data_IF_177430287908
#
_entry.id   IF_177430287908
#
_cell.length_a   1.000
_cell.length_b   1.000
_cell.length_c   1.000
_cell.angle_alpha   90.00
_cell.angle_beta   90.00
_cell.angle_gamma   90.00
#
_symmetry.space_group_name_H-M   'P 1'
#
loop_
_entity.id
_entity.type
_entity.pdbx_description
1 polymer ?
#
# COMPACT_ATOMS: atom_id res chain seq x y z
N UNK A 1 -2.88 9.30 31.05
CA UNK A 1 -2.24 8.31 30.52
C UNK A 1 -2.69 9.05 29.17
N UNK A 2 -1.15 9.43 28.13
CA UNK A 2 -1.70 10.12 27.02
C UNK A 2 -1.58 8.79 26.38
N UNK A 3 -2.70 8.41 25.73
CA UNK A 3 -2.45 8.05 24.34
C UNK A 3 -1.41 8.64 23.05
N UNK A 4 -0.22 7.57 23.06
CA UNK A 4 0.82 8.08 21.93
C UNK A 4 -0.24 8.39 20.56
N UNK A 5 -0.77 9.37 20.24
CA UNK A 5 -1.01 9.43 18.78
C UNK A 5 0.34 8.56 17.70
N UNK A 6 0.06 7.79 17.46
CA UNK A 6 0.68 7.01 16.03
C UNK A 6 0.75 8.54 15.39
N UNK A 7 1.64 8.93 14.85
CA UNK A 7 1.94 9.60 13.48
C UNK A 7 0.94 8.85 12.55
N UNK A 8 -0.15 9.53 12.20
CA UNK A 8 -1.25 8.70 11.21
C UNK A 8 0.01 9.20 9.88
N UNK A 9 0.34 8.38 9.25
CA UNK A 9 0.94 7.92 8.16
C UNK A 9 0.15 8.73 6.99
N UNK A 10 0.77 10.13 6.54
CA UNK A 10 0.03 10.72 5.03
C UNK A 10 0.57 10.35 4.45
N UNK A 11 -0.83 9.97 3.60
CA UNK A 11 0.08 9.66 2.23
C UNK A 11 0.21 11.41 1.28
N UNK A 12 1.92 10.67 0.70
CA UNK A 12 2.51 11.99 0.42
C UNK A 12 2.10 11.91 -1.31
N UNK A 13 2.62 12.99 -1.72
CA UNK A 13 2.27 13.52 -3.03
C UNK A 13 2.62 11.98 -3.93
N UNK A 14 4.06 11.38 -3.81
CA UNK A 14 4.92 10.33 -4.60
C UNK A 14 3.94 9.02 -4.30
N UNK A 15 2.84 9.31 -3.64
CA UNK A 15 2.51 7.67 -3.43
C UNK A 15 0.94 7.49 -4.48
N UNK A 16 1.19 8.39 -5.66
CA UNK A 16 -0.19 8.72 -6.48
C UNK A 16 0.25 7.19 -7.08
N UNK A 17 1.07 6.52 -7.80
CA UNK A 17 1.68 5.09 -8.37
C UNK A 17 0.64 4.09 -7.73
N UNK A 18 1.31 4.05 -6.46
CA UNK A 18 0.76 2.92 -5.44
C UNK A 18 -0.61 3.07 -4.76
N UNK A 19 -1.27 3.98 -5.07
CA UNK A 19 -2.58 4.48 -4.59
C UNK A 19 -3.66 4.05 -5.70
N UNK A 20 -3.28 4.20 -7.10
CA UNK A 20 -3.74 3.94 -8.25
C UNK A 20 -3.85 2.56 -8.14
N UNK A 21 -2.45 1.62 -8.47
CA UNK A 21 -2.18 0.29 -8.11
C UNK A 21 -3.27 -0.56 -7.31
N UNK A 22 -3.13 -0.15 -5.55
CA UNK A 22 -3.96 -0.38 -5.02
C UNK A 22 -5.52 -0.18 -5.12
N UNK A 23 -5.97 0.89 -5.72
CA UNK A 23 -7.91 0.74 -6.30
C UNK A 23 -7.75 -0.16 -7.14
N UNK A 24 -7.03 -0.19 -8.46
CA UNK A 24 -7.47 -1.32 -9.05
C UNK A 24 -7.14 -2.94 -8.57
N UNK A 25 -6.18 -3.07 -8.04
CA UNK A 25 -6.56 -4.63 -7.56
C UNK A 25 -7.49 -4.64 -6.37
N UNK A 26 -7.82 -3.57 -5.80
CA UNK A 26 -8.81 -3.73 -5.07
C UNK A 26 -10.53 -4.30 -5.48
N UNK A 27 -10.16 -3.82 -6.87
CA UNK A 27 -11.51 -3.87 -8.08
C UNK A 27 -11.95 -2.87 -8.03
N UNK A 28 -11.78 -1.50 -7.82
CA UNK A 28 -12.52 -0.62 -8.04
C UNK A 28 -13.17 -0.13 -9.13
N UNK A 29 -14.22 0.20 -9.66
CA UNK A 29 -14.97 0.69 -10.91
C UNK A 29 -14.34 2.26 -10.93
N UNK A 30 -13.27 2.54 -11.83
CA UNK A 30 -12.81 3.04 -12.07
C UNK A 30 -14.12 4.36 -12.63
N UNK A 31 -14.67 4.04 -13.46
CA UNK A 31 -15.98 5.27 -13.74
C UNK A 31 -16.12 5.75 -12.51
N UNK A 32 -16.78 5.64 -11.08
CA UNK A 32 -16.68 6.20 -10.12
C UNK A 32 -15.89 7.18 -9.37
N UNK A 33 -15.00 7.54 -10.05
CA UNK A 33 -13.30 8.66 -10.10
C UNK A 33 -14.29 9.94 -9.75
N UNK A 34 -15.31 10.36 -10.46
CA UNK A 34 -15.72 11.74 -9.99
C UNK A 34 -16.80 11.95 -8.68
N UNK A 35 -17.52 10.73 -8.36
CA UNK A 35 -18.04 10.28 -6.63
C UNK A 35 -17.56 10.44 -6.09
N UNK A 36 -16.13 9.97 -6.55
CA UNK A 36 -15.02 9.62 -5.20
C UNK A 36 -14.70 11.01 -4.78
N UNK A 37 -14.03 11.40 -5.99
CA UNK A 37 -13.52 13.11 -5.76
C UNK A 37 -14.00 14.02 -5.13
N UNK A 38 -15.70 14.15 -5.34
CA UNK A 38 -16.67 14.44 -4.56
C UNK A 38 -16.67 14.31 -3.19
N UNK A 39 -16.64 13.37 -2.44
CA UNK A 39 -15.94 12.72 -1.66
C UNK A 39 -15.33 13.11 -0.74
N UNK A 40 -13.74 13.00 -1.34
CA UNK A 40 -12.75 13.70 -0.78
C UNK A 40 -12.54 14.75 -1.25
N UNK A 41 -13.62 15.83 -1.20
CA UNK A 41 -13.42 17.02 -1.25
C UNK A 41 -13.23 17.73 -2.53
N UNK A 42 -13.43 17.43 -3.50
CA UNK A 42 -12.43 18.11 -4.66
C UNK A 42 -14.16 19.41 -5.36
N UNK A 43 -13.86 19.97 -5.81
CA UNK A 43 -14.95 21.13 -6.22
C UNK A 43 -15.08 20.28 -7.54
N UNK A 44 -16.66 20.85 -7.95
CA UNK A 44 -17.69 20.50 -9.01
C UNK A 44 -16.93 20.64 -10.11
N UNK A 45 -16.10 22.02 -9.96
CA UNK A 45 -15.74 22.90 -11.31
C UNK A 45 -13.96 22.22 -12.07
N UNK A 46 -13.54 21.78 -10.38
CA UNK A 46 -12.56 21.22 -10.80
C UNK A 46 -12.24 19.31 -11.58
N UNK A 47 -13.50 19.16 -11.02
CA UNK A 47 -13.77 17.31 -11.48
C UNK A 47 -14.45 17.78 -13.05
N UNK A 48 -15.17 18.65 -13.27
CA UNK A 48 -15.51 19.06 -14.31
C UNK A 48 -13.95 19.12 -15.25
N UNK A 49 -13.32 19.80 -15.37
CA UNK A 49 -12.06 20.15 -15.76
C UNK A 49 -11.38 18.78 -15.84
N UNK A 50 -11.37 18.30 -14.90
CA UNK A 50 -10.59 16.91 -15.27
C UNK A 50 -11.71 16.12 -16.39
N UNK A 51 -12.74 15.93 -16.14
CA UNK A 51 -13.76 15.33 -16.85
C UNK A 51 -13.12 15.83 -18.52
N UNK A 52 -13.22 16.83 -18.77
CA UNK A 52 -13.26 17.88 -20.34
C UNK A 52 -11.80 17.28 -20.84
N UNK A 53 -10.79 17.89 -20.15
CA UNK A 53 -9.39 17.82 -20.39
C UNK A 53 -8.97 16.51 -20.53
N UNK A 54 -9.46 15.07 -20.09
CA UNK A 54 -8.82 13.88 -20.30
C UNK A 54 -10.17 12.96 -20.76
N UNK A 55 -11.25 13.75 -21.18
CA UNK A 55 -12.68 12.44 -21.91
C UNK A 55 -12.00 11.61 -22.96
N UNK A 56 -10.83 11.61 -23.63
CA UNK A 56 -10.12 10.87 -24.50
C UNK A 56 -9.37 9.61 -23.99
N UNK A 57 -9.16 9.90 -22.71
CA UNK A 57 -7.92 9.18 -22.18
C UNK A 57 -8.51 8.07 -21.22
N UNK A 58 -10.06 8.62 -21.15
CA UNK A 58 -10.72 7.15 -20.42
C UNK A 58 -10.94 7.49 -19.32
N UNK A 59 -11.42 6.50 -18.17
CA UNK A 59 -11.82 6.77 -17.06
C UNK A 59 -10.87 6.52 -15.70
N UNK A 60 -9.36 5.87 -16.26
CA UNK A 60 -7.84 5.49 -15.40
C UNK A 60 -7.60 7.05 -15.68
N UNK A 61 -7.27 7.69 -16.64
CA UNK A 61 -6.35 8.50 -16.47
C UNK A 61 -7.68 9.97 -16.20
N UNK A 62 -8.93 10.05 -15.85
CA UNK A 62 -9.38 10.90 -15.21
C UNK A 62 -9.30 10.81 -13.65
N UNK A 63 -9.20 9.40 -13.24
CA UNK A 63 -8.92 8.69 -11.86
C UNK A 63 -7.31 9.50 -10.91
N UNK A 64 -6.54 9.17 -12.23
CA UNK A 64 -5.11 9.65 -11.75
C UNK A 64 -5.03 10.71 -11.38
N UNK A 65 -5.47 11.89 -12.21
CA UNK A 65 -5.39 13.47 -12.15
C UNK A 65 -6.21 13.68 -10.72
N UNK A 66 -7.49 12.98 -10.55
CA UNK A 66 -8.41 13.03 -9.59
C UNK A 66 -7.43 12.36 -7.79
N UNK A 67 -7.10 11.77 -8.13
CA UNK A 67 -6.01 11.44 -7.01
C UNK A 67 -4.63 12.58 -6.64
N UNK A 68 -4.39 12.91 -8.03
CA UNK A 68 -3.16 14.30 -8.03
C UNK A 68 -4.04 15.19 -7.22
N UNK A 69 -4.92 16.00 -6.96
CA UNK A 69 -5.34 17.07 -7.08
C UNK A 69 -6.30 16.75 -5.59
N UNK A 70 -6.31 15.23 -5.09
CA UNK A 70 -6.84 14.83 -3.92
C UNK A 70 -5.35 15.25 -2.68
N UNK A 71 -4.25 14.62 -3.43
CA UNK A 71 -3.38 14.94 -2.52
C UNK A 71 -2.53 16.28 -2.59
N UNK A 72 -2.89 16.57 -3.78
CA UNK A 72 -2.04 18.56 -3.39
C UNK A 72 -3.01 19.02 -2.44
N UNK A 73 -3.67 18.81 -2.06
CA UNK A 73 -5.17 19.33 -1.08
C UNK A 73 -5.82 20.22 -1.41
N UNK A 74 -6.20 19.97 -3.21
CA UNK A 74 -6.95 20.90 -3.90
C UNK A 74 -8.26 21.60 -3.09
N UNK A 75 -8.51 22.45 -3.49
CA UNK A 75 -10.01 22.60 -3.42
C UNK A 75 -10.36 22.47 -1.30
N UNK A 76 -11.14 22.22 -1.21
CA UNK A 76 -12.14 22.11 -0.21
C UNK A 76 -11.55 20.39 1.02
N UNK A 77 -10.32 19.88 -0.10
CA UNK A 77 -9.90 18.64 1.16
C UNK A 77 -9.33 18.82 2.36
N UNK A 78 -9.79 18.16 3.53
CA UNK A 78 -10.16 18.90 4.73
C UNK A 78 -9.50 17.78 5.30
N UNK A 79 -8.61 17.27 6.36
CA UNK A 79 -8.49 16.17 7.19
C UNK A 79 -7.41 15.00 6.58
N UNK A 80 -6.92 14.04 7.40
CA UNK A 80 -5.55 13.18 7.12
C UNK A 80 -5.56 12.39 5.42
N UNK A 81 -4.59 13.08 4.29
CA UNK A 81 -4.65 11.80 3.47
C UNK A 81 -4.46 10.43 4.06
N UNK A 82 -4.96 9.48 3.83
CA UNK A 82 -4.64 8.11 4.36
C UNK A 82 -5.57 7.79 3.83
N UNK A 83 -5.24 6.31 3.77
CA UNK A 83 -5.53 4.80 3.39
C UNK A 83 -7.54 4.70 4.37
N UNK A 84 -7.51 5.30 5.29
CA UNK A 84 -8.94 5.30 6.15
C UNK A 84 -9.30 5.84 5.42
N UNK A 85 -9.34 7.30 5.45
CA UNK A 85 -9.95 8.69 4.48
C UNK A 85 -10.71 7.86 2.85
N UNK A 86 -9.56 7.20 2.41
CA UNK A 86 -9.70 6.95 0.88
C UNK A 86 -10.82 5.55 0.98
N UNK A 87 -10.67 5.00 2.15
CA UNK A 87 -11.74 3.37 2.08
C UNK A 87 -13.07 3.95 2.70
N UNK A 88 -13.35 5.52 3.41
CA UNK A 88 -14.39 5.86 4.05
C UNK A 88 -14.94 6.28 2.58
N UNK A 89 -14.26 6.99 1.83
CA UNK A 89 -15.04 7.54 0.07
C UNK A 89 -15.47 6.41 -0.19
N UNK A 90 -14.47 5.43 -0.47
CA UNK A 90 -14.93 4.50 -1.48
C UNK A 90 -16.79 3.71 0.09
N UNK A 91 -16.56 3.42 0.30
CA UNK A 91 -17.68 2.94 1.13
C UNK A 91 -19.12 3.70 1.09
N UNK A 92 -18.69 5.46 0.79
CA UNK A 92 -19.75 6.26 0.58
C UNK A 92 -20.37 5.92 -1.10
N UNK A 93 -19.68 5.68 -1.99
CA UNK A 93 -19.91 5.77 -3.48
C UNK A 93 -20.19 4.05 -3.77
N UNK A 94 -20.61 3.22 -2.41
CA UNK A 94 -20.74 2.37 -2.69
C UNK A 94 -19.88 1.28 -3.01
N UNK A 95 -18.64 1.40 -2.91
CA UNK A 95 -17.85 0.46 -3.41
C UNK A 95 -16.96 -0.13 -1.89
N UNK A 96 -17.78 -1.03 -1.49
CA UNK A 96 -17.65 -2.13 -0.82
C UNK A 96 -16.37 -2.76 -0.33
N UNK A 97 -16.42 -3.37 -1.34
CA UNK A 97 -15.52 -4.59 -1.59
C UNK A 97 -13.89 -3.54 -1.83
N UNK A 98 -13.97 -3.28 -2.52
CA UNK A 98 -12.76 -2.23 -2.31
C UNK A 98 -12.08 -1.48 -1.29
N UNK A 99 -13.41 -1.10 -0.62
CA UNK A 99 -13.18 -0.01 0.84
C UNK A 99 -12.95 -0.52 1.94
N UNK A 100 -13.56 -2.20 2.13
CA UNK A 100 -12.78 -3.01 2.74
C UNK A 100 -11.08 -3.65 2.71
N UNK A 101 -10.51 -4.00 1.34
CA UNK A 101 -9.23 -4.03 0.71
C UNK A 101 -8.25 -2.97 1.05
N UNK A 102 -8.26 -1.87 0.78
CA UNK A 102 -8.19 -0.69 1.26
C UNK A 102 -7.84 -0.19 2.84
N UNK A 103 -8.80 -0.55 3.23
CA UNK A 103 -9.22 -0.39 4.82
C UNK A 103 -7.89 -1.35 5.58
N UNK A 104 -7.78 -2.28 4.79
CA UNK A 104 -6.68 -3.14 5.68
C UNK A 104 -5.07 -2.72 4.90
N UNK A 105 -4.66 -2.02 4.52
CA UNK A 105 -3.91 -1.06 4.16
C UNK A 105 -3.21 -0.33 5.32
N UNK A 106 -3.84 0.03 5.92
CA UNK A 106 -3.85 1.09 7.42
C UNK A 106 -3.64 -0.12 8.59
N UNK A 107 -3.45 -1.45 8.36
CA UNK A 107 -2.96 -2.01 9.54
C UNK A 107 -1.82 -1.87 10.06
N UNK A 108 -1.52 -1.84 11.26
CA UNK A 108 -0.10 -1.98 12.08
C UNK A 108 0.72 -2.66 11.71
N UNK A 109 0.68 -3.73 11.19
CA UNK A 109 1.43 -4.48 10.20
C UNK A 109 1.77 -4.47 8.95
N UNK A 110 1.07 -3.24 8.33
CA UNK A 110 1.25 -2.88 7.01
C UNK A 110 2.17 -1.91 7.09
N UNK A 111 1.72 -1.02 8.14
CA UNK A 111 2.71 0.04 8.46
C UNK A 111 3.68 0.11 8.81
N UNK A 112 4.10 -0.73 9.37
CA UNK A 112 5.32 -1.20 10.18
C UNK A 112 6.30 -2.09 9.09
N UNK A 113 5.48 -2.89 7.97
CA UNK A 113 6.18 -3.40 6.74
C UNK A 113 6.29 -2.01 6.03
N UNK A 114 5.93 -1.07 5.86
CA UNK A 114 6.44 0.00 5.05
C UNK A 114 7.49 0.66 5.21
N UNK A 115 7.32 0.63 6.42
CA UNK A 115 9.03 1.97 6.96
C UNK A 115 10.40 1.10 6.28
N UNK A 116 9.91 -0.02 6.24
CA UNK A 116 10.92 -1.11 5.85
C UNK A 116 11.32 -2.02 4.14
N UNK A 117 10.28 -1.13 3.49
CA UNK A 117 10.39 -1.19 1.72
C UNK A 117 11.22 -1.13 1.35
N UNK A 118 11.88 0.16 1.59
CA UNK A 118 12.70 1.04 0.90
C UNK A 118 14.08 0.34 1.50
N UNK A 119 14.49 -0.03 2.59
CA UNK A 119 15.38 -0.97 2.75
C UNK A 119 15.69 -2.11 2.18
N UNK A 120 14.37 -3.03 2.16
CA UNK A 120 14.20 -4.02 1.98
C UNK A 120 14.43 -4.36 0.09
N UNK A 121 13.91 -3.39 -0.59
CA UNK A 121 14.11 -2.98 -1.94
C UNK A 121 15.46 -2.72 -2.20
N UNK A 122 16.60 -2.38 -1.25
CA UNK A 122 18.34 -2.29 -1.51
C UNK A 122 18.78 -3.38 -0.92
N UNK A 123 18.62 -4.33 -0.70
CA UNK A 123 19.47 -5.69 -0.24
C UNK A 123 18.78 -7.13 -0.76
N UNK A 124 19.89 -8.17 -1.75
CA UNK A 124 19.09 -9.49 -1.49
C UNK A 124 19.09 -10.36 -0.76
N UNK A 125 18.31 -11.39 -0.74
CA UNK A 125 18.59 -12.30 -0.14
C UNK A 125 18.85 -13.76 -0.92
N UNK A 126 19.17 -14.38 0.31
CA UNK A 126 19.90 -15.95 -0.25
C UNK A 126 18.63 -16.90 -1.49
N UNK A 127 18.65 -17.91 -1.87
CA UNK A 127 17.54 -19.20 -2.47
C UNK A 127 17.42 -19.42 -1.29
N UNK A 128 17.51 -19.85 -0.56
CA UNK A 128 16.99 -20.60 0.93
C UNK A 128 15.93 -19.83 1.42
N UNK A 129 16.01 -17.95 1.61
CA UNK A 129 15.43 -17.14 1.85
C UNK A 129 14.21 -17.27 1.06
N UNK A 130 14.56 -17.48 -0.10
CA UNK A 130 13.20 -17.02 -1.29
C UNK A 130 12.38 -18.55 -1.44
N UNK A 131 12.86 -19.61 -1.17
CA UNK A 131 12.39 -20.68 -0.53
C UNK A 131 10.93 -20.81 0.46
N UNK A 132 11.69 -20.37 1.58
CA UNK A 132 10.74 -19.84 2.78
C UNK A 132 9.82 -18.63 2.95
N UNK A 133 10.51 -18.03 1.95
CA UNK A 133 9.03 -16.17 1.46
C UNK A 133 8.04 -17.82 1.07
N UNK A 134 7.80 -18.33 0.07
CA UNK A 134 7.23 -19.91 -0.63
C UNK A 134 6.56 -19.92 0.36
N UNK A 135 7.09 -20.78 1.41
CA UNK A 135 6.63 -21.83 2.35
C UNK A 135 5.66 -21.49 3.30
N UNK A 136 6.02 -20.01 3.51
CA UNK A 136 5.35 -19.39 4.18
C UNK A 136 4.61 -18.54 3.82
N UNK A 137 4.37 -18.66 2.43
CA UNK A 137 2.94 -18.16 1.40
C UNK A 137 3.33 -16.27 1.60
N UNK A 138 4.12 -15.49 1.99
CA UNK A 138 4.50 -14.21 1.84
C UNK A 138 4.48 -13.90 0.44
N UNK A 139 5.61 -15.21 -0.29
CA UNK A 139 5.49 -14.86 -2.24
C UNK A 139 4.61 -15.63 -2.67
N UNK A 140 4.11 -15.85 -4.09
CA UNK A 140 3.76 -16.90 -5.17
C UNK A 140 4.84 -17.51 -5.72
N UNK A 141 4.37 -18.80 -6.03
CA UNK A 141 5.72 -19.36 -7.21
C UNK A 141 5.91 -18.62 -8.11
N UNK A 142 4.73 -18.03 -9.27
CA UNK A 142 4.94 -16.77 -9.63
C UNK A 142 6.23 -15.74 -9.63
N UNK A 143 5.75 -15.17 -8.42
CA UNK A 143 6.71 -13.90 -7.79
C UNK A 143 8.36 -14.31 -7.82
N UNK A 144 8.43 -15.29 -7.32
CA UNK A 144 9.65 -16.29 -6.78
C UNK A 144 10.91 -15.90 -8.83
N UNK A 145 10.35 -16.39 -9.53
CA UNK A 145 10.68 -16.73 -10.69
C UNK A 145 11.14 -14.66 -10.82
N UNK A 146 10.51 -13.95 -10.42
CA UNK A 146 11.08 -12.40 -10.63
C UNK A 146 11.86 -12.43 -9.54
N UNK A 147 11.92 -13.09 -8.31
CA UNK A 147 13.21 -12.50 -7.48
C UNK A 147 14.40 -13.12 -7.67
N UNK A 148 14.16 -14.44 -8.48
CA UNK A 148 15.42 -15.04 -8.38
C UNK A 148 15.98 -14.17 -10.25
N UNK A 149 15.24 -13.87 -10.97
CA UNK A 149 15.79 -13.05 -12.02
C UNK A 149 16.14 -11.65 -11.91
N UNK A 150 15.95 -11.07 -10.40
CA UNK A 150 16.30 -10.10 -10.10
C UNK A 150 17.50 -10.39 -9.39
N UNK A 151 18.19 -11.42 -9.05
CA UNK A 151 19.45 -11.60 -8.43
C UNK A 151 19.31 -11.50 -6.48
N UNK A 152 17.48 -12.40 -6.46
CA UNK A 152 17.70 -12.10 -4.49
C UNK A 152 17.42 -10.86 -3.96
N UNK A 153 16.42 -9.83 -5.07
CA UNK A 153 16.29 -8.35 -4.43
C UNK A 153 14.79 -8.51 -4.80
N UNK A 154 14.28 -7.72 -3.21
CA UNK A 154 12.95 -8.07 -2.99
C UNK A 154 12.31 -6.83 -3.74
N UNK A 155 11.81 -6.77 -5.12
CA UNK A 155 11.48 -5.08 -5.76
C UNK A 155 9.80 -5.04 -5.71
N UNK A 156 9.85 -4.22 -6.33
CA UNK A 156 7.98 -3.59 -6.36
C UNK A 156 6.98 -4.74 -6.42
N UNK A 157 7.07 -5.58 -7.40
CA UNK A 157 5.71 -6.82 -7.02
C UNK A 157 5.96 -8.01 -6.28
N UNK A 158 7.13 -7.95 -5.64
CA UNK A 158 7.51 -8.87 -4.73
C UNK A 158 7.02 -8.26 -3.30
N UNK A 159 7.67 -6.62 -2.98
CA UNK A 159 7.33 -6.07 -2.05
C UNK A 159 5.56 -5.84 -1.69
N UNK A 160 5.03 -6.07 -2.81
CA UNK A 160 3.27 -5.15 -2.97
C UNK A 160 3.34 -7.08 -2.24
N UNK A 161 3.75 -8.03 -3.20
CA UNK A 161 2.70 -9.19 -2.61
C UNK A 161 2.76 -9.66 -1.09
N UNK A 162 4.31 -9.56 -0.81
CA UNK A 162 4.75 -9.41 1.02
C UNK A 162 3.73 -9.01 1.67
N UNK A 163 3.07 -7.35 1.08
CA UNK A 163 2.43 -6.60 1.79
C UNK A 163 0.62 -7.60 1.92
N UNK A 164 0.38 -7.48 0.79
CA UNK A 164 -0.82 -8.42 0.21
C UNK A 164 -0.72 -9.21 1.58
N UNK A 165 -0.24 -10.20 1.72
CA UNK A 165 0.22 -11.33 2.49
C UNK A 165 -0.15 -10.71 4.29
N UNK A 166 0.52 -10.19 4.38
CA UNK A 166 0.99 -9.03 5.64
C UNK A 166 -0.40 -8.19 6.13
N UNK A 167 -1.15 -8.30 5.62
CA UNK A 167 -2.66 -7.45 5.60
C UNK A 167 -3.69 -8.29 5.78
N UNK A 168 -3.62 -10.01 4.92
CA UNK A 168 -4.69 -10.78 5.01
C UNK A 168 -4.07 -11.31 6.35
N UNK A 169 -2.95 -11.79 6.92
CA UNK A 169 -2.07 -12.33 8.45
C UNK A 169 -1.10 -11.59 8.88
N UNK A 170 -1.71 -10.72 9.60
CA UNK A 170 -0.27 -10.00 10.60
C UNK A 170 0.73 -11.04 11.13
N UNK A 171 0.70 -12.40 11.22
CA UNK A 171 2.12 -13.11 11.57
C UNK A 171 2.40 -13.27 10.74
N UNK A 172 2.48 -12.70 9.51
CA UNK A 172 3.55 -13.05 8.38
C UNK A 172 4.67 -11.84 8.41
N UNK A 173 4.43 -10.84 9.07
CA UNK A 173 5.27 -9.95 9.16
C UNK A 173 6.73 -10.55 10.17
N UNK A 174 5.87 -10.94 11.45
CA UNK A 174 7.03 -12.23 12.20
C UNK A 174 8.01 -12.65 11.26
N UNK A 175 7.15 -14.00 10.53
CA UNK A 175 7.70 -14.91 9.53
C UNK A 175 8.47 -14.29 8.71
N UNK A 176 8.06 -13.26 8.25
CA UNK A 176 9.29 -12.10 7.06
C UNK A 176 10.57 -11.80 8.25
N UNK A 177 10.30 -11.27 9.47
CA UNK A 177 11.32 -10.85 10.26
C UNK A 177 12.14 -12.11 10.53
N UNK A 178 11.92 -13.49 10.69
CA UNK A 178 12.42 -14.48 10.86
C UNK A 178 13.06 -15.14 9.76
N UNK A 179 12.76 -15.29 8.58
CA UNK A 179 13.44 -15.13 7.39
C UNK A 179 14.32 -14.34 7.07
N UNK A 180 14.15 -13.16 7.28
CA UNK A 180 15.44 -12.57 6.91
C UNK A 180 16.52 -12.35 7.92
N UNK A 181 16.58 -12.96 9.01
CA UNK A 181 17.64 -13.30 9.89
C UNK A 181 18.21 -14.10 9.24
N UNK A 182 18.13 -15.16 8.08
CA UNK A 182 18.85 -16.37 7.57
C UNK A 182 19.67 -15.29 6.93
N UNK A 183 19.71 -14.15 6.67
CA UNK A 183 20.22 -13.49 5.14
C UNK A 183 21.07 -12.04 5.91
N UNK A 184 22.46 -12.81 5.39
CA UNK A 184 23.91 -11.56 6.50
C UNK A 184 22.84 -10.54 6.07
N UNK A 185 22.89 -10.04 4.72
CA UNK A 185 22.12 -8.62 4.35
C UNK A 185 21.10 -7.91 5.22
N UNK A 186 20.27 -9.10 4.76
CA UNK A 186 18.96 -8.49 5.62
C UNK A 186 18.38 -8.55 7.14
N UNK A 187 19.62 -9.38 7.25
CA UNK A 187 19.61 -9.45 9.04
C UNK A 187 18.92 -8.41 10.08
N UNK A 188 19.58 -7.41 9.96
CA UNK A 188 19.61 -6.15 10.64
C UNK A 188 18.08 -5.75 10.42
N UNK A 189 17.95 -5.76 9.11
CA UNK A 189 16.42 -5.52 8.94
C UNK A 189 15.33 -6.80 9.61
N UNK A 190 15.55 -7.74 9.46
CA UNK A 190 15.15 -8.48 10.64
C UNK A 190 14.59 -8.46 11.66
N UNK A 191 16.22 -8.37 12.24
CA UNK A 191 16.28 -8.20 13.73
C UNK A 191 14.85 -6.86 14.09
N UNK A 192 15.40 -5.61 13.72
CA UNK A 192 14.19 -4.61 13.84
C UNK A 192 12.86 -4.72 13.18
N UNK A 193 12.68 -5.29 12.67
CA UNK A 193 11.24 -6.11 12.32
C UNK A 193 10.43 -6.71 13.66
N UNK A 194 11.17 -7.60 14.31
CA UNK A 194 10.91 -8.65 14.96
C UNK A 194 10.71 -7.65 16.39
N UNK A 195 11.81 -6.59 16.88
CA UNK A 195 11.64 -5.86 17.75
C UNK A 195 10.71 -5.48 17.86
N UNK A 196 10.28 -4.46 16.69
CA UNK A 196 9.00 -3.70 16.57
C UNK A 196 7.68 -4.46 16.74
N UNK A 197 7.86 -5.81 15.91
CA UNK A 197 5.98 -6.41 15.92
C UNK A 197 6.16 -7.31 17.86
N UNK A 198 7.35 -6.88 18.44
CA UNK A 198 7.29 -7.53 20.21
C UNK A 198 6.47 -6.57 20.70
N UNK A 199 6.63 -5.21 20.03
CA UNK A 199 5.33 -4.21 20.50
C UNK A 199 4.60 -3.84 20.60
N UNK A 200 3.92 -4.56 19.31
CA UNK A 200 2.69 -4.43 18.67
C UNK A 200 1.81 -5.05 19.77
N UNK A 201 2.09 -6.32 20.68
CA UNK A 201 1.50 -7.47 21.31
C UNK A 201 0.72 -6.98 22.70
N UNK A 202 1.09 -5.32 23.28
CA UNK A 202 1.10 -4.81 24.59
C UNK A 202 -0.08 -3.83 24.08
#
# INVERSE_FOLDING_TARGET
>A
MARRRQPLVSLEKERLAEINEELLMSGFTEAKWFKLGMILGLSLQTLKTIESDYKGDGASRCLMECLEKWLSRADNVTGPLSWITLANGLRRIGEVSSAEKISKLSGPASELFQRYSVRLSAVSISEESVDLLCTERLISNETRTGVESAGGFLLGDTLREIRTSITEDHNKLRALGDILLKSDEAKTIGQDILKECGKMIV
#
